data_IF_835415254601
#
_entry.id   IF_835415254601
#
_cell.length_a   1.000
_cell.length_b   1.000
_cell.length_c   1.000
_cell.angle_alpha   90.00
_cell.angle_beta   90.00
_cell.angle_gamma   90.00
#
_symmetry.space_group_name_H-M   'P 1'
#
loop_
_entity.id
_entity.type
_entity.pdbx_description
1 polymer ?
#
# COMPACT_ATOMS: atom_id res chain seq x y z
N UNK A 1 -23.36 4.62 66.22
CA UNK A 1 -22.07 4.40 65.34
C UNK A 1 -22.87 3.73 64.10
N UNK A 2 -23.31 4.77 63.18
CA UNK A 2 -24.09 3.95 61.84
C UNK A 2 -22.61 3.12 60.56
N UNK A 3 -22.95 2.05 60.54
CA UNK A 3 -22.30 1.13 59.46
C UNK A 3 -21.87 2.42 58.64
N UNK A 4 -20.71 2.71 57.93
CA UNK A 4 -19.91 3.07 57.31
C UNK A 4 -20.74 2.66 55.78
N UNK A 5 -21.25 4.25 55.00
CA UNK A 5 -21.48 3.38 53.83
C UNK A 5 -20.86 2.81 52.59
N UNK A 6 -21.05 2.06 52.01
CA UNK A 6 -20.80 1.44 50.91
C UNK A 6 -20.17 2.39 49.83
N UNK A 7 -18.41 2.62 49.20
CA UNK A 7 -17.78 3.63 48.53
C UNK A 7 -18.88 3.72 47.62
N UNK A 8 -18.46 4.73 46.86
CA UNK A 8 -19.63 4.65 45.65
C UNK A 8 -19.02 5.92 44.48
N UNK A 9 -18.72 5.16 43.68
CA UNK A 9 -18.22 6.37 42.70
C UNK A 9 -18.98 6.69 40.96
N UNK A 10 -19.49 7.69 40.93
CA UNK A 10 -20.13 8.04 39.67
C UNK A 10 -20.09 8.80 38.77
N UNK A 11 -20.01 8.67 37.52
CA UNK A 11 -20.20 9.62 36.35
C UNK A 11 -20.95 10.81 37.07
N UNK A 12 -19.99 11.74 37.25
CA UNK A 12 -21.01 13.28 37.16
C UNK A 12 -22.01 14.05 36.37
N UNK A 13 -22.70 14.57 36.22
CA UNK A 13 -23.54 15.05 35.64
C UNK A 13 -23.25 15.67 34.01
N UNK A 14 -23.31 15.52 33.10
CA UNK A 14 -22.30 16.32 31.82
C UNK A 14 -21.09 15.59 32.20
N UNK A 15 -20.38 14.89 33.22
CA UNK A 15 -19.10 14.40 33.14
C UNK A 15 -18.13 14.15 32.20
N UNK A 16 -18.35 14.04 31.02
CA UNK A 16 -17.58 14.04 29.95
C UNK A 16 -17.83 12.77 29.77
N UNK A 17 -18.49 11.64 29.57
CA UNK A 17 -18.50 10.44 28.71
C UNK A 17 -18.97 10.15 27.39
N UNK A 18 -18.58 9.26 26.79
CA UNK A 18 -18.92 8.92 25.23
C UNK A 18 -18.55 10.06 24.15
N UNK A 19 -17.34 10.83 24.85
CA UNK A 19 -16.95 12.10 23.94
C UNK A 19 -16.18 11.98 22.77
N UNK A 20 -16.27 12.18 21.71
CA UNK A 20 -15.36 12.41 20.61
C UNK A 20 -14.50 13.24 20.49
N UNK A 21 -13.38 13.05 19.78
CA UNK A 21 -12.34 13.89 19.38
C UNK A 21 -11.27 13.15 18.26
N UNK A 22 -10.42 14.15 17.92
CA UNK A 22 -9.46 13.51 17.01
C UNK A 22 -8.04 13.05 17.57
N UNK A 23 -7.74 11.44 16.80
CA UNK A 23 -6.65 11.12 17.66
C UNK A 23 -5.64 12.22 18.20
N UNK A 24 -4.94 11.59 19.49
CA UNK A 24 -3.48 12.48 19.89
C UNK A 24 -4.56 13.72 20.57
N UNK A 25 -6.09 14.23 20.37
CA UNK A 25 -6.10 15.48 20.61
C UNK A 25 -7.05 15.12 22.10
N UNK A 26 -6.66 17.08 22.89
CA UNK A 26 -7.55 16.97 24.14
C UNK A 26 -8.97 16.75 23.70
N UNK A 27 -9.82 16.13 25.03
CA UNK A 27 -11.41 16.30 24.52
C UNK A 27 -11.59 17.56 25.04
N UNK A 28 -12.87 17.56 24.35
CA UNK A 28 -13.37 19.59 24.89
C UNK A 28 -13.49 19.10 26.19
N UNK A 29 -13.98 18.53 26.29
CA UNK A 29 -15.09 18.60 27.89
C UNK A 29 -13.77 17.36 28.78
N UNK A 30 -13.97 17.80 30.19
CA UNK A 30 -13.14 16.88 31.00
C UNK A 30 -14.06 16.03 31.80
N UNK A 31 -13.16 14.78 31.87
CA UNK A 31 -14.07 13.41 32.38
C UNK A 31 -14.27 14.09 34.35
N UNK A 32 -15.35 14.08 34.87
CA UNK A 32 -15.93 13.94 35.77
C UNK A 32 -16.43 12.93 36.62
N UNK A 33 -16.35 12.52 38.15
CA UNK A 33 -16.53 11.68 38.68
C UNK A 33 -17.16 12.73 39.88
N UNK A 34 -18.06 11.72 40.73
CA UNK A 34 -18.85 12.09 41.94
C UNK A 34 -18.52 11.01 43.08
N UNK A 35 -17.87 11.09 44.46
CA UNK A 35 -17.43 10.46 45.24
C UNK A 35 -18.77 10.51 46.19
N UNK A 36 -19.34 9.17 46.57
CA UNK A 36 -20.34 9.36 48.02
C UNK A 36 -19.96 7.95 48.50
N UNK A 37 -20.37 7.77 49.79
CA UNK A 37 -20.88 6.79 50.74
C UNK A 37 -19.47 6.62 51.49
N UNK A 38 -18.88 7.42 51.54
CA UNK A 38 -17.04 7.86 52.42
C UNK A 38 -17.39 8.90 53.27
N UNK A 39 -16.56 9.20 54.28
CA UNK A 39 -16.41 9.97 55.17
C UNK A 39 -14.98 10.08 55.60
N UNK A 40 -14.54 11.20 55.56
CA UNK A 40 -14.94 12.77 54.50
C UNK A 40 -14.90 11.98 52.84
N UNK A 41 -16.42 12.38 52.57
CA UNK A 41 -16.22 12.84 51.06
C UNK A 41 -14.81 13.82 50.04
N UNK A 42 -15.09 14.78 50.46
CA UNK A 42 -13.89 15.64 50.39
C UNK A 42 -12.48 15.20 50.37
N UNK A 43 -11.66 14.94 49.76
CA UNK A 43 -10.20 14.71 49.94
C UNK A 43 -9.92 13.27 49.82
N UNK A 44 -10.78 12.51 49.26
CA UNK A 44 -10.49 10.95 48.49
C UNK A 44 -9.57 10.97 47.38
N UNK A 45 -8.86 10.27 47.01
CA UNK A 45 -8.18 10.26 45.46
C UNK A 45 -9.05 8.87 44.77
N UNK A 46 -9.21 9.52 43.85
CA UNK A 46 -9.30 9.27 42.36
C UNK A 46 -8.23 9.00 41.29
N UNK A 47 -7.97 7.31 41.39
CA UNK A 47 -6.55 7.55 40.33
C UNK A 47 -7.43 6.84 38.81
N UNK A 48 -7.38 7.98 37.69
CA UNK A 48 -7.39 8.01 36.16
C UNK A 48 -6.78 7.11 35.88
N UNK A 49 -6.78 5.61 35.09
CA UNK A 49 -5.95 5.02 33.99
C UNK A 49 -6.70 4.75 32.81
N UNK A 50 -5.84 5.15 31.74
CA UNK A 50 -6.36 4.85 30.54
C UNK A 50 -6.20 3.06 30.54
N UNK A 51 -7.06 2.65 30.21
CA UNK A 51 -7.09 1.15 30.01
C UNK A 51 -7.53 0.73 28.31
N UNK A 52 -7.87 1.55 27.21
CA UNK A 52 -7.92 0.89 26.62
C UNK A 52 -7.55 2.68 25.55
N UNK A 53 -6.64 2.17 24.38
CA UNK A 53 -6.10 2.99 23.50
C UNK A 53 -5.41 4.00 23.29
N UNK A 54 -4.86 3.86 24.43
CA UNK A 54 -3.22 4.83 24.49
C UNK A 54 -3.88 6.44 24.83
N UNK A 55 -2.99 7.04 24.94
CA UNK A 55 -3.06 8.77 25.39
C UNK A 55 -2.44 8.55 26.81
N UNK A 56 -3.12 10.11 27.90
CA UNK A 56 -3.08 10.40 28.96
C UNK A 56 -3.65 11.33 29.43
N UNK A 57 -3.89 11.09 30.61
CA UNK A 57 -4.90 11.88 31.86
C UNK A 57 -3.69 13.19 31.56
N UNK A 58 -4.18 14.33 32.33
CA UNK A 58 -3.12 15.46 32.63
C UNK A 58 -2.68 15.00 34.43
N UNK A 59 -3.29 14.51 35.19
CA UNK A 59 -3.12 14.06 36.70
C UNK A 59 -3.38 12.23 36.85
N UNK A 60 -2.30 11.20 37.19
CA UNK A 60 -2.89 10.07 37.60
C UNK A 60 -3.29 9.67 38.79
N UNK A 61 -3.54 10.57 39.77
CA UNK A 61 -4.27 11.04 40.78
C UNK A 61 -4.85 12.41 41.31
N UNK A 62 -6.58 12.20 41.73
CA UNK A 62 -7.06 13.88 41.82
C UNK A 62 -7.42 13.46 42.79
N UNK A 63 -7.41 14.74 43.60
CA UNK A 63 -8.02 14.15 45.10
C UNK A 63 -9.59 15.07 44.82
N UNK A 64 -10.83 14.52 45.40
CA UNK A 64 -11.96 14.90 45.34
C UNK A 64 -12.36 16.03 45.95
N UNK A 65 -13.16 17.11 45.59
CA UNK A 65 -13.45 18.15 46.11
C UNK A 65 -14.72 19.19 46.40
N UNK A 66 -15.24 20.56 46.78
CA UNK A 66 -16.60 20.70 46.62
C UNK A 66 -16.00 22.08 45.74
N UNK A 67 -16.36 21.96 44.11
CA UNK A 67 -16.08 22.96 43.18
C UNK A 67 -17.38 24.54 43.76
N UNK A 68 -16.57 25.80 43.63
CA UNK A 68 -17.17 26.75 44.28
C UNK A 68 -17.73 27.40 42.88
N UNK A 69 -17.66 26.98 42.11
CA UNK A 69 -17.97 27.57 40.41
C UNK A 69 -18.21 26.40 39.33
N UNK A 70 -18.99 26.89 38.37
CA UNK A 70 -19.54 25.58 37.19
C UNK A 70 -20.34 25.06 37.06
N UNK A 71 -20.35 24.12 36.36
CA UNK A 71 -21.87 23.12 36.14
C UNK A 71 -22.10 22.20 37.44
N UNK A 72 -21.32 21.62 38.23
CA UNK A 72 -20.90 20.77 39.77
C UNK A 72 -20.56 21.87 40.68
N UNK A 73 -21.04 23.27 40.73
CA UNK A 73 -20.58 23.90 41.80
C UNK A 73 -21.84 23.62 43.24
N UNK A 74 -21.30 23.80 44.03
CA UNK A 74 -21.60 23.74 45.48
C UNK A 74 -21.77 21.86 45.50
N UNK A 75 -21.50 21.03 44.46
CA UNK A 75 -21.19 19.38 45.08
C UNK A 75 -20.12 18.69 45.78
N UNK A 76 -20.31 18.14 46.59
CA UNK A 76 -19.46 17.40 47.32
C UNK A 76 -18.61 16.41 46.63
N UNK A 77 -17.30 16.13 46.51
CA UNK A 77 -17.39 14.57 46.12
C UNK A 77 -16.60 14.85 44.80
N UNK A 78 -16.14 15.96 44.47
CA UNK A 78 -15.97 15.92 42.69
C UNK A 78 -14.65 15.96 42.69
N UNK A 79 -14.05 14.81 41.25
CA UNK A 79 -12.64 14.91 40.82
C UNK A 79 -13.18 15.17 39.48
N UNK A 80 -11.56 15.88 39.03
CA UNK A 80 -11.63 16.17 37.29
C UNK A 80 -10.42 16.12 37.12
N UNK A 81 -10.94 15.95 36.12
CA UNK A 81 -9.34 15.18 34.55
C UNK A 81 -9.60 15.83 33.49
N UNK A 82 -8.58 16.08 33.18
CA UNK A 82 -8.66 16.50 31.29
C UNK A 82 -7.79 14.94 30.88
N UNK A 83 -8.27 14.39 29.95
CA UNK A 83 -8.06 13.22 29.02
C UNK A 83 -7.95 13.69 27.54
N UNK A 84 -6.64 13.57 27.14
CA UNK A 84 -6.02 13.25 25.96
C UNK A 84 -6.10 11.80 25.09
N UNK A 85 -6.92 11.47 24.12
CA UNK A 85 -6.92 10.70 23.29
C UNK A 85 -5.99 9.88 22.99
N UNK A 86 -5.20 8.88 22.65
CA UNK A 86 -4.51 8.42 22.19
C UNK A 86 -4.43 8.03 20.71
N UNK A 87 -3.48 7.96 19.93
CA UNK A 87 -3.19 8.59 18.50
C UNK A 87 -3.57 7.01 17.69
N UNK A 88 -4.47 6.08 18.03
CA UNK A 88 -5.04 5.27 17.03
C UNK A 88 -6.53 5.76 17.19
N UNK A 89 -6.97 5.56 15.91
CA UNK A 89 -8.85 6.07 15.98
C UNK A 89 -9.31 4.71 16.19
N UNK A 90 -10.68 4.54 16.78
CA UNK A 90 -11.67 3.77 17.57
C UNK A 90 -11.71 4.21 19.08
N UNK A 91 -12.40 3.65 19.64
CA UNK A 91 -12.75 3.49 21.24
C UNK A 91 -11.91 3.20 21.40
N UNK A 92 -11.79 4.14 22.96
CA UNK A 92 -10.70 4.51 23.78
C UNK A 92 -11.53 4.62 25.33
N UNK A 93 -10.80 4.34 26.46
CA UNK A 93 -11.55 3.48 27.40
C UNK A 93 -10.31 4.51 28.94
N UNK A 94 -11.12 4.97 29.72
CA UNK A 94 -10.45 5.54 31.47
C UNK A 94 -11.10 5.10 32.00
N UNK A 95 -10.85 4.64 33.00
CA UNK A 95 -11.01 4.29 34.58
C UNK A 95 -10.86 5.12 35.10
N UNK A 96 -11.88 5.80 35.96
CA UNK A 96 -11.34 6.22 37.49
C UNK A 96 -11.72 5.10 38.72
N UNK A 97 -11.00 5.37 39.54
CA UNK A 97 -10.76 4.35 40.38
C UNK A 97 -11.07 5.38 41.91
N UNK A 98 -11.50 4.98 42.60
CA UNK A 98 -11.78 5.19 44.27
C UNK A 98 -10.73 4.34 44.55
N UNK A 99 -9.77 4.58 45.42
CA UNK A 99 -8.92 3.92 46.05
C UNK A 99 -8.89 3.85 47.69
N UNK A 100 -8.37 3.32 48.36
CA UNK A 100 -8.24 3.50 49.87
C UNK A 100 -6.73 3.87 49.98
N UNK A 101 -7.07 5.00 50.84
CA UNK A 101 -5.46 6.03 50.73
C UNK A 101 -4.41 4.79 51.62
N UNK A 102 -4.27 3.88 52.23
CA UNK A 102 -3.81 3.41 53.21
C UNK A 102 -2.87 2.50 52.43
N UNK A 103 -3.63 1.82 51.24
CA UNK A 103 -2.92 0.46 50.48
C UNK A 103 -3.06 0.61 49.53
N UNK A 104 -3.80 1.66 48.55
CA UNK A 104 -4.30 2.01 47.35
C UNK A 104 -4.78 0.94 46.86
N UNK A 105 -5.44 0.06 47.19
CA UNK A 105 -6.79 -1.30 46.96
C UNK A 105 -7.74 -0.13 46.41
N UNK A 106 -8.62 -0.46 44.87
CA UNK A 106 -9.61 -0.28 44.34
C UNK A 106 -10.57 0.08 45.45
N UNK A 107 -11.63 0.64 45.57
CA UNK A 107 -12.87 0.73 46.40
C UNK A 107 -14.41 0.37 45.67
N UNK A 108 -13.67 1.08 44.50
CA UNK A 108 -14.88 0.94 43.67
C UNK A 108 -14.06 2.06 42.30
N UNK A 109 -15.49 1.79 41.23
CA UNK A 109 -14.92 2.40 40.13
C UNK A 109 -15.53 2.95 39.28
N UNK A 110 -15.67 4.28 38.47
CA UNK A 110 -16.62 4.13 36.71
C UNK A 110 -15.30 3.98 35.63
N UNK A 111 -16.41 3.97 34.38
CA UNK A 111 -15.94 3.91 33.04
C UNK A 111 -15.86 5.07 32.10
N UNK A 112 -15.28 5.90 31.52
CA UNK A 112 -15.19 6.76 30.65
C UNK A 112 -14.75 6.29 29.65
N UNK A 113 -15.52 6.13 28.29
CA UNK A 113 -15.71 5.85 27.06
C UNK A 113 -15.61 6.73 26.05
N UNK A 114 -14.52 7.22 24.87
CA UNK A 114 -14.52 7.74 24.08
C UNK A 114 -14.05 7.61 22.78
N UNK A 115 -14.27 8.27 21.60
CA UNK A 115 -14.02 7.50 20.28
C UNK A 115 -13.24 8.53 20.15
N UNK A 116 -11.92 7.88 19.47
CA UNK A 116 -10.75 8.87 18.37
C UNK A 116 -11.18 8.54 17.52
N UNK A 117 -11.50 9.81 16.38
CA UNK A 117 -11.65 10.24 15.46
C UNK A 117 -10.49 9.90 14.14
N UNK A 118 -9.97 9.44 13.30
CA UNK A 118 -8.59 9.71 12.34
C UNK A 118 -8.40 11.24 11.77
N UNK A 119 -7.35 12.14 11.98
CA UNK A 119 -7.32 13.22 12.05
C UNK A 119 -7.38 13.36 10.06
N UNK A 120 -7.31 14.52 9.69
CA UNK A 120 -6.97 15.19 8.39
C UNK A 120 -6.05 14.48 7.90
N UNK A 121 -6.00 13.78 6.66
CA UNK A 121 -5.44 13.07 6.02
C UNK A 121 -4.07 13.41 5.07
N UNK A 122 -2.97 13.08 4.88
CA UNK A 122 -1.86 13.82 5.50
C UNK A 122 -0.61 13.10 4.59
N UNK A 123 -0.47 11.62 4.89
CA UNK A 123 0.19 10.55 3.80
C UNK A 123 -0.77 9.87 3.03
N UNK A 124 0.08 10.24 1.94
CA UNK A 124 0.01 8.92 0.69
C UNK A 124 1.16 7.34 0.34
N UNK A 125 0.86 6.40 0.89
CA UNK A 125 1.77 5.24 0.78
C UNK A 125 1.66 4.16 -0.18
N UNK A 126 2.23 3.43 -0.89
CA UNK A 126 2.38 2.32 -1.97
C UNK A 126 1.71 1.52 -0.64
N UNK A 127 0.38 0.91 -0.87
CA UNK A 127 -0.15 -0.59 -0.11
C UNK A 127 0.23 -1.60 -1.24
N UNK A 128 -0.01 -2.11 -2.20
CA UNK A 128 0.39 -2.83 -3.09
C UNK A 128 0.49 -2.61 -4.36
N UNK A 129 1.01 -4.23 -5.19
CA UNK A 129 0.98 -3.73 -6.88
C UNK A 129 2.41 -2.47 -7.26
N UNK A 130 3.37 -2.83 -6.28
CA UNK A 130 4.30 -2.28 -6.68
C UNK A 130 5.84 -3.39 -7.52
N UNK A 131 6.66 -2.58 -8.19
CA UNK A 131 7.86 -3.18 -8.96
C UNK A 131 7.58 -4.51 -9.38
N UNK A 132 6.81 -4.77 -10.45
CA UNK A 132 5.90 -5.69 -10.92
C UNK A 132 6.67 -6.18 -12.28
N UNK A 133 6.48 -7.47 -12.85
CA UNK A 133 7.23 -7.79 -13.73
C UNK A 133 5.91 -9.00 -15.08
N UNK A 134 5.40 -8.29 -16.55
CA UNK A 134 5.01 -9.14 -16.65
C UNK A 134 5.11 -9.08 -18.59
N UNK A 135 4.46 -10.25 -19.38
CA UNK A 135 4.72 -10.02 -20.78
C UNK A 135 3.70 -8.53 -21.22
N UNK A 136 4.64 -8.37 -22.00
CA UNK A 136 4.05 -6.53 -22.59
C UNK A 136 2.40 -7.03 -23.33
N UNK A 137 1.92 -6.32 -23.39
CA UNK A 137 0.50 -6.30 -23.18
C UNK A 137 -0.51 -6.75 -22.46
N UNK A 138 -0.05 -7.68 -21.17
CA UNK A 138 -0.67 -8.32 -20.32
C UNK A 138 -1.13 -7.64 -18.97
N UNK A 139 -1.77 -7.84 -18.45
CA UNK A 139 -2.54 -6.92 -16.92
C UNK A 139 -1.30 -7.63 -16.08
N UNK A 140 -0.84 -6.64 -14.79
CA UNK A 140 0.53 -7.18 -13.75
C UNK A 140 -0.40 -8.09 -12.69
N UNK A 141 0.06 -8.67 -12.19
CA UNK A 141 -0.78 -9.68 -11.13
C UNK A 141 -0.99 -9.11 -10.19
N UNK A 142 -0.58 -8.38 -9.54
CA UNK A 142 -0.90 -7.76 -8.23
C UNK A 142 -1.96 -5.97 -8.66
N UNK A 143 -3.11 -6.03 -8.78
CA UNK A 143 -3.21 -4.37 -9.56
C UNK A 143 -2.67 -3.42 -8.08
N UNK A 144 -2.09 -1.96 -8.85
CA UNK A 144 -1.41 -1.12 -8.02
C UNK A 144 -2.75 -0.16 -7.38
N UNK A 145 -2.41 -0.48 -5.74
CA UNK A 145 -3.22 0.53 -4.58
C UNK A 145 -2.54 1.09 -4.00
N UNK A 146 -2.79 2.48 -3.14
CA UNK A 146 -2.01 3.25 -2.41
C UNK A 146 -3.08 3.45 -0.95
N UNK A 147 -2.49 3.92 0.05
CA UNK A 147 -3.62 3.91 1.35
C UNK A 147 -3.00 5.72 1.48
N UNK A 148 -4.07 6.06 2.03
CA UNK A 148 -4.33 7.46 2.58
C UNK A 148 -4.41 7.60 4.04
N UNK A 149 -3.88 8.35 5.00
CA UNK A 149 -3.33 8.19 5.86
C UNK A 149 -3.40 9.35 7.02
N UNK A 150 -3.71 9.46 7.97
CA UNK A 150 -3.30 11.07 8.75
C UNK A 150 -1.67 10.49 8.99
N UNK A 151 -1.28 11.94 9.83
CA UNK A 151 -0.10 11.87 10.73
C UNK A 151 0.11 10.21 11.23
N UNK A 152 -0.67 9.78 12.23
CA UNK A 152 -0.51 8.51 12.87
C UNK A 152 -0.69 7.45 12.53
N UNK A 153 -0.98 7.33 11.27
CA UNK A 153 -1.08 6.24 10.14
C UNK A 153 -2.62 5.58 10.42
N UNK A 154 -3.38 6.53 10.91
CA UNK A 154 -5.02 6.50 10.94
C UNK A 154 -5.58 6.11 9.55
N UNK A 155 -6.12 5.23 9.06
CA UNK A 155 -6.91 5.15 7.97
C UNK A 155 -7.79 6.62 7.33
N UNK A 156 -7.90 7.13 6.48
CA UNK A 156 -9.32 7.71 5.76
C UNK A 156 -9.84 7.52 5.19
N UNK A 157 -10.97 7.38 5.01
CA UNK A 157 -12.04 7.28 3.97
C UNK A 157 -12.29 8.40 3.16
N UNK A 158 -12.93 8.05 1.88
CA UNK A 158 -13.38 9.22 0.78
C UNK A 158 -12.71 9.65 0.31
N UNK A 159 -11.11 9.36 0.60
CA UNK A 159 -10.31 10.52 -0.57
C UNK A 159 -9.70 10.13 -1.69
N UNK A 160 -10.52 11.22 -2.51
CA UNK A 160 -10.25 10.81 -3.77
C UNK A 160 -8.62 10.45 -4.31
N UNK A 161 -8.36 9.98 -4.96
CA UNK A 161 -6.37 9.16 -5.47
C UNK A 161 -6.81 9.34 -7.07
N UNK A 162 -6.05 10.05 -7.72
CA UNK A 162 -6.34 9.87 -9.36
C UNK A 162 -5.14 9.10 -9.94
N UNK A 163 -5.47 7.90 -10.51
CA UNK A 163 -4.43 7.28 -10.96
C UNK A 163 -4.53 7.49 -12.50
N UNK A 164 -3.21 7.77 -13.09
CA UNK A 164 -2.91 7.94 -14.21
C UNK A 164 -1.41 7.04 -14.85
N UNK A 165 -1.69 6.47 -16.27
CA UNK A 165 -0.50 5.73 -17.27
C UNK A 165 0.68 7.02 -17.21
N UNK A 166 2.06 6.70 -16.66
CA UNK A 166 2.57 8.04 -17.07
C UNK A 166 3.63 7.29 -18.12
N UNK A 167 4.42 6.14 -18.55
CA UNK A 167 4.84 5.60 -19.28
C UNK A 167 4.80 4.13 -19.82
N UNK A 168 4.85 4.00 -20.85
CA UNK A 168 4.90 2.72 -21.48
C UNK A 168 3.62 2.12 -22.21
N UNK A 169 2.74 3.08 -22.36
CA UNK A 169 1.33 3.15 -23.42
C UNK A 169 0.33 2.43 -23.22
N UNK A 170 0.41 1.28 -21.81
CA UNK A 170 -0.77 0.52 -20.92
C UNK A 170 -2.64 1.06 -20.66
N UNK A 171 -2.78 0.39 -19.83
CA UNK A 171 -3.57 1.26 -20.07
C UNK A 171 -4.93 0.55 -18.10
N UNK A 172 -5.42 1.04 -17.11
CA UNK A 172 -5.76 0.67 -16.04
C UNK A 172 -7.42 0.41 -16.50
N UNK A 173 -7.64 -0.60 -15.41
CA UNK A 173 -9.11 -1.36 -15.13
C UNK A 173 -9.94 -0.15 -14.15
N UNK A 174 -11.04 0.48 -14.66
CA UNK A 174 -11.96 1.64 -14.06
C UNK A 174 -11.66 2.62 -13.94
N UNK A 175 -12.28 3.95 -12.99
CA UNK A 175 -12.41 4.79 -13.07
C UNK A 175 -10.97 5.60 -12.75
N UNK A 176 -10.41 6.60 -13.77
CA UNK A 176 -9.02 7.09 -12.99
C UNK A 176 -8.93 7.81 -11.55
N UNK A 177 -9.70 8.28 -11.15
CA UNK A 177 -10.39 8.77 -9.41
C UNK A 177 -11.00 7.45 -8.87
N UNK A 178 -10.60 7.15 -7.85
CA UNK A 178 -10.77 6.35 -7.03
C UNK A 178 -10.76 7.14 -5.65
N UNK A 179 -12.26 6.69 -4.55
CA UNK A 179 -12.35 7.29 -3.50
C UNK A 179 -11.73 5.77 -2.65
N UNK A 180 -10.85 6.33 -1.28
CA UNK A 180 -10.51 5.24 -0.36
C UNK A 180 -11.66 5.07 0.27
N UNK A 181 -11.45 3.25 0.32
CA UNK A 181 -12.47 2.68 1.39
C UNK A 181 -12.36 3.00 2.57
N UNK A 182 -13.32 2.13 3.83
CA UNK A 182 -13.04 2.36 5.02
C UNK A 182 -11.36 1.96 5.63
N UNK A 183 -10.82 1.42 4.60
CA UNK A 183 -9.59 1.33 5.63
C UNK A 183 -8.55 2.06 5.02
N UNK A 184 -8.67 3.19 4.13
CA UNK A 184 -8.03 4.13 3.77
C UNK A 184 -7.62 3.33 2.22
N UNK A 185 -7.82 2.23 1.60
CA UNK A 185 -7.19 1.90 0.13
C UNK A 185 -8.17 2.36 -0.66
N UNK A 186 -7.20 2.93 -1.43
CA UNK A 186 -7.36 2.99 -2.98
C UNK A 186 -6.52 2.79 -4.32
N UNK A 187 -7.70 1.31 -4.63
CA UNK A 187 -6.97 0.49 -5.83
C UNK A 187 -7.41 0.50 -7.25
N UNK A 188 -6.70 0.36 -8.50
CA UNK A 188 -7.33 0.19 -9.97
C UNK A 188 -7.73 -1.12 -9.66
N UNK A 189 -8.36 -1.39 -10.69
CA UNK A 189 -9.26 -2.92 -10.88
C UNK A 189 -8.23 -3.77 -11.42
N UNK A 190 -7.51 -2.74 -12.22
CA UNK A 190 -6.19 -3.63 -13.16
C UNK A 190 -5.25 -2.58 -13.43
N UNK A 191 -3.96 -3.28 -14.18
CA UNK A 191 -2.97 -2.67 -14.68
C UNK A 191 -2.33 -3.24 -15.78
N UNK A 192 -2.58 -3.26 -17.00
CA UNK A 192 -1.98 -3.48 -18.28
C UNK A 192 -1.23 -2.89 -18.78
N UNK A 193 0.20 -3.60 -19.21
CA UNK A 193 1.55 -2.72 -19.43
C UNK A 193 1.32 -2.72 -20.82
N UNK A 194 2.24 -1.84 -21.59
CA UNK A 194 2.02 -1.11 -22.99
C UNK A 194 2.44 -2.87 -24.03
N UNK A 195 1.80 -2.91 -25.00
CA UNK A 195 2.37 -4.09 -25.73
C UNK A 195 3.95 -4.09 -26.75
N UNK A 196 4.39 -2.82 -26.24
CA UNK A 196 6.10 -2.86 -26.30
C UNK A 196 7.29 -3.34 -25.60
N UNK A 197 7.61 -4.15 -25.47
CA UNK A 197 8.85 -4.49 -24.30
C UNK A 197 9.33 -3.77 -23.99
N UNK A 198 9.53 -3.64 -22.76
CA UNK A 198 10.21 -2.40 -22.05
C UNK A 198 9.41 -1.91 -20.24
N UNK A 199 10.24 -0.77 -20.09
CA UNK A 199 9.61 -0.03 -18.65
C UNK A 199 8.27 0.76 -18.65
N UNK A 200 7.63 0.01 -17.71
CA UNK A 200 5.80 0.58 -17.54
C UNK A 200 5.90 1.53 -16.17
N UNK A 201 5.34 2.40 -16.25
CA UNK A 201 4.60 3.97 -15.11
C UNK A 201 3.53 4.00 -14.94
N UNK A 202 2.96 3.90 -13.56
CA UNK A 202 1.60 4.36 -13.35
C UNK A 202 1.49 5.23 -12.05
N UNK A 203 1.31 6.59 -12.22
CA UNK A 203 1.21 7.25 -10.72
C UNK A 203 0.12 7.29 -10.13
N UNK A 204 -0.28 7.36 -8.54
CA UNK A 204 -0.99 7.94 -8.31
C UNK A 204 -1.18 8.87 -7.13
N UNK A 205 -1.95 9.86 -7.79
CA UNK A 205 -1.77 11.46 -7.08
C UNK A 205 -3.11 11.86 -6.53
N UNK A 206 -2.64 12.67 -4.90
CA UNK A 206 -3.86 13.21 -4.30
C UNK A 206 -2.73 14.61 -3.85
N UNK A 207 -2.90 15.73 -4.45
CA UNK A 207 -2.22 17.02 -3.83
C UNK A 207 -2.35 17.28 -2.71
N UNK A 208 -1.40 18.00 -1.85
CA UNK A 208 -1.12 18.11 -0.49
C UNK A 208 -0.96 17.09 0.69
N UNK A 209 -0.88 15.95 0.14
CA UNK A 209 -0.77 14.67 0.68
C UNK A 209 1.16 14.29 0.59
N UNK A 210 1.80 14.12 1.70
CA UNK A 210 2.95 13.82 1.72
C UNK A 210 3.38 12.59 1.06
N UNK A 211 4.09 11.97 0.14
CA UNK A 211 4.64 11.38 -0.64
C UNK A 211 3.34 10.75 -2.19
N UNK A 212 3.08 11.95 -1.98
CA UNK A 212 2.34 11.98 -3.24
C UNK A 212 3.02 13.11 -4.82
N UNK A 213 3.29 12.30 -6.02
CA UNK A 213 2.51 11.10 -6.34
C UNK A 213 3.31 10.46 -5.92
N UNK A 214 2.47 8.95 -6.10
CA UNK A 214 3.09 7.66 -5.44
C UNK A 214 3.44 6.77 -7.46
N UNK A 215 4.81 6.29 -7.50
CA UNK A 215 4.65 6.17 -8.87
C UNK A 215 5.00 4.11 -8.40
N UNK A 216 4.55 3.58 -9.26
CA UNK A 216 4.24 2.10 -9.46
C UNK A 216 5.25 2.20 -10.81
N UNK A 217 5.98 1.51 -10.41
CA UNK A 217 6.91 0.49 -11.76
C UNK A 217 6.48 -0.93 -12.33
N UNK A 218 6.46 -1.34 -13.35
CA UNK A 218 6.63 -2.43 -14.20
C UNK A 218 7.34 -2.69 -15.67
N UNK A 219 7.99 -3.83 -15.63
CA UNK A 219 8.91 -3.97 -16.88
C UNK A 219 7.61 -5.38 -17.75
N UNK A 220 7.28 -4.74 -18.96
CA UNK A 220 6.88 -6.16 -20.41
C UNK A 220 7.88 -6.39 -20.85
N UNK A 221 7.74 -8.04 -20.48
CA UNK A 221 8.80 -8.74 -21.45
C UNK A 221 8.59 -8.93 -22.75
N UNK A 222 9.06 -9.52 -24.02
CA UNK A 222 7.95 -10.12 -24.75
C UNK A 222 7.09 -11.41 -24.36
N UNK A 223 5.94 -11.92 -25.28
CA UNK A 223 5.66 -12.56 -25.30
C UNK A 223 5.90 -13.84 -25.06
N UNK A 224 5.06 -14.92 -25.22
CA UNK A 224 5.39 -16.50 -25.85
C UNK A 224 6.21 -16.00 -27.24
N UNK A 225 6.80 -16.23 -28.18
CA UNK A 225 7.66 -16.87 -29.54
C UNK A 225 5.90 -16.96 -30.38
N UNK A 226 5.57 -16.31 -31.61
CA UNK A 226 4.16 -16.57 -32.30
C UNK A 226 4.87 -16.67 -33.52
N UNK A 227 5.93 -15.91 -34.20
CA UNK A 227 6.24 -15.90 -35.32
C UNK A 227 7.74 -16.06 -35.65
N UNK A 228 8.19 -16.46 -36.73
CA UNK A 228 9.77 -16.49 -37.10
C UNK A 228 9.48 -15.22 -38.75
N UNK A 229 9.99 -14.30 -38.41
CA UNK A 229 9.92 -12.93 -39.50
C UNK A 229 11.46 -13.15 -39.93
N UNK A 230 11.91 -12.42 -41.35
CA UNK A 230 12.78 -12.51 -42.08
C UNK A 230 13.27 -11.31 -41.38
N UNK A 231 14.96 -11.47 -40.69
CA UNK A 231 16.15 -10.28 -40.03
C UNK A 231 16.63 -9.61 -41.12
N UNK A 232 17.48 -10.42 -42.09
CA UNK A 232 18.51 -9.96 -42.47
C UNK A 232 18.80 -10.98 -43.53
N UNK A 233 20.00 -10.91 -44.81
CA UNK A 233 20.20 -11.82 -45.62
C UNK A 233 19.76 -12.86 -46.67
N UNK A 234 18.29 -12.57 -46.97
CA UNK A 234 17.76 -13.16 -47.87
C UNK A 234 18.22 -12.39 -49.28
N UNK A 235 18.05 -13.12 -50.61
CA UNK A 235 18.27 -12.64 -51.57
C UNK A 235 19.37 -12.44 -52.35
N UNK A 236 20.79 -12.49 -51.83
CA UNK A 236 21.96 -12.43 -51.60
C UNK A 236 22.76 -13.21 -52.78
N UNK A 237 23.76 -13.08 -53.03
CA UNK A 237 24.65 -14.10 -53.79
C UNK A 237 26.15 -13.65 -53.59
N UNK A 238 26.53 -14.53 -53.61
CA UNK A 238 28.48 -15.19 -53.58
C UNK A 238 29.08 -16.09 -54.70
N UNK A 239 30.47 -15.79 -54.59
CA UNK A 239 31.06 -16.79 -55.59
C UNK A 239 30.77 -18.14 -54.53
N UNK A 240 30.72 -19.02 -55.81
CA UNK A 240 30.53 -20.82 -55.77
C UNK A 240 31.62 -21.05 -54.31
N UNK A 241 31.41 -22.07 -52.97
CA UNK A 241 31.76 -22.43 -52.03
C UNK A 241 32.40 -21.40 -51.01
N UNK A 242 31.90 -20.03 -51.04
CA UNK A 242 32.38 -18.69 -50.39
C UNK A 242 31.33 -18.74 -49.31
N UNK A 243 31.36 -17.72 -47.95
CA UNK A 243 30.26 -17.48 -47.45
C UNK A 243 29.28 -15.95 -48.02
N UNK A 244 28.38 -16.13 -47.86
CA UNK A 244 27.47 -14.60 -48.23
C UNK A 244 28.21 -13.68 -47.13
N UNK A 245 27.83 -12.46 -47.90
CA UNK A 245 28.52 -11.40 -47.27
C UNK A 245 27.76 -10.69 -45.86
N UNK A 246 26.47 -10.94 -46.25
CA UNK A 246 25.59 -10.56 -45.49
C UNK A 246 25.03 -11.60 -44.47
N UNK A 247 25.25 -12.20 -43.13
CA UNK A 247 25.04 -13.22 -42.33
C UNK A 247 23.50 -12.97 -42.66
N UNK A 248 22.90 -14.22 -42.93
CA UNK A 248 21.16 -14.71 -42.87
C UNK A 248 20.71 -14.73 -41.30
N UNK A 249 20.16 -13.80 -41.13
CA UNK A 249 19.56 -13.64 -39.91
C UNK A 249 17.85 -13.97 -39.93
N UNK A 250 17.07 -14.59 -39.15
CA UNK A 250 15.58 -14.93 -38.61
C UNK A 250 15.40 -14.13 -37.24
N UNK A 251 14.38 -13.33 -37.39
CA UNK A 251 13.79 -12.83 -35.74
C UNK A 251 12.94 -13.55 -35.39
N UNK A 252 13.18 -13.97 -34.56
CA UNK A 252 11.42 -14.93 -33.39
C UNK A 252 10.86 -13.49 -32.51
N UNK A 253 9.98 -13.29 -33.26
CA UNK A 253 8.58 -12.37 -32.29
C UNK A 253 7.87 -12.98 -31.96
N UNK A 254 7.15 -12.27 -30.70
CA UNK A 254 5.76 -12.80 -29.81
C UNK A 254 4.33 -11.74 -31.25
N UNK A 255 3.65 -12.03 -30.36
CA UNK A 255 2.46 -11.83 -31.13
C UNK A 255 1.82 -9.80 -31.60
N UNK A 256 2.69 -9.64 -30.59
CA UNK A 256 2.61 -7.60 -30.87
C UNK A 256 4.28 -7.54 -31.38
N UNK A 257 4.80 -8.29 -32.13
CA UNK A 257 6.61 -7.55 -32.66
C UNK A 257 7.86 -7.88 -32.02
N UNK A 258 7.62 -8.29 -30.38
CA UNK A 258 8.79 -8.06 -29.51
C UNK A 258 9.78 -8.99 -30.04
N UNK A 259 11.08 -8.98 -30.13
CA UNK A 259 11.90 -9.69 -29.93
C UNK A 259 11.57 -11.30 -28.58
N UNK A 260 11.65 -12.47 -29.08
CA UNK A 260 11.56 -13.33 -28.04
C UNK A 260 13.12 -13.91 -28.15
N UNK A 261 14.07 -13.70 -26.80
CA UNK A 261 15.31 -13.78 -26.73
C UNK A 261 15.02 -15.73 -26.33
N UNK A 262 16.27 -16.40 -26.67
CA UNK A 262 16.48 -17.98 -25.97
C UNK A 262 15.85 -18.86 -26.97
N UNK A 263 14.82 -18.39 -27.82
CA UNK A 263 14.16 -19.61 -28.84
C UNK A 263 15.43 -20.49 -29.69
N UNK A 264 15.35 -21.72 -29.49
CA UNK A 264 16.33 -22.26 -30.86
C UNK A 264 15.41 -22.11 -31.86
N UNK A 265 16.80 -21.49 -32.70
CA UNK A 265 16.56 -21.68 -34.31
C UNK A 265 17.14 -22.74 -35.15
N UNK A 266 16.89 -23.71 -35.64
CA UNK A 266 17.40 -24.61 -36.25
C UNK A 266 17.65 -23.66 -37.94
N UNK A 267 18.00 -23.31 -38.59
CA UNK A 267 18.84 -23.15 -40.39
C UNK A 267 19.25 -24.09 -40.59
N UNK A 268 18.71 -24.75 -41.95
CA UNK A 268 19.26 -26.18 -42.58
C UNK A 268 18.54 -25.69 -44.51
N UNK A 269 20.30 -26.16 -44.54
CA UNK A 269 20.75 -25.66 -46.48
C UNK A 269 19.73 -26.85 -46.40
N UNK A 270 18.79 -26.16 -47.83
CA UNK A 270 17.55 -27.00 -48.42
C UNK A 270 18.36 -27.72 -49.90
N UNK A 271 19.08 -26.55 -50.80
CA UNK A 271 19.42 -26.99 -52.34
C UNK A 271 20.99 -25.93 -51.86
N UNK A 272 21.29 -26.83 -53.16
CA UNK A 272 22.69 -26.10 -53.75
C UNK A 272 23.67 -26.82 -52.62
N UNK A 273 24.18 -27.23 -52.05
CA UNK A 273 24.94 -28.34 -51.34
C UNK A 273 25.94 -27.13 -50.69
N UNK A 274 25.52 -25.96 -50.16
CA UNK A 274 26.44 -25.28 -48.61
C UNK A 274 26.36 -25.56 -47.61
N UNK A 275 26.82 -25.52 -46.37
CA UNK A 275 26.87 -25.56 -45.19
C UNK A 275 26.70 -23.98 -44.65
N UNK A 276 26.07 -24.55 -43.26
CA UNK A 276 25.97 -23.13 -41.90
C UNK A 276 27.11 -24.02 -40.95
N UNK A 277 28.09 -23.07 -40.85
CA UNK A 277 29.10 -23.66 -40.31
C UNK A 277 30.05 -24.92 -40.48
N UNK A 278 30.06 -25.56 -41.60
CA UNK A 278 30.19 -26.49 -42.34
C UNK A 278 29.59 -27.48 -42.05
N UNK A 279 28.38 -27.60 -41.50
CA UNK A 279 26.89 -28.49 -41.00
C UNK A 279 26.08 -28.40 -42.14
N UNK A 280 25.16 -29.04 -42.36
CA UNK A 280 24.19 -29.11 -43.11
C UNK A 280 23.23 -28.62 -42.52
N UNK A 281 22.62 -28.21 -40.92
CA UNK A 281 21.88 -27.66 -40.20
C UNK A 281 22.55 -27.15 -38.83
N UNK A 282 22.12 -26.04 -38.76
CA UNK A 282 22.75 -25.50 -37.35
C UNK A 282 21.53 -25.23 -36.15
N UNK A 283 21.39 -25.13 -35.31
CA UNK A 283 20.62 -24.41 -33.68
C UNK A 283 21.32 -23.32 -32.99
N UNK A 284 20.89 -22.04 -33.32
CA UNK A 284 21.33 -21.39 -32.28
C UNK A 284 20.08 -20.60 -31.60
N UNK A 285 20.45 -19.78 -31.09
CA UNK A 285 19.49 -19.16 -29.67
C UNK A 285 19.49 -18.11 -30.21
N UNK A 286 17.99 -17.31 -30.34
CA UNK A 286 17.55 -15.86 -30.50
C UNK A 286 18.51 -14.62 -29.40
N UNK A 287 18.43 -14.32 -29.35
CA UNK A 287 19.22 -13.27 -28.78
C UNK A 287 18.00 -11.77 -28.17
N UNK A 288 18.19 -11.20 -26.93
CA UNK A 288 17.65 -10.04 -26.59
C UNK A 288 16.44 -9.39 -27.60
N UNK A 289 16.91 -9.11 -29.30
CA UNK A 289 16.13 -8.66 -30.18
C UNK A 289 15.31 -9.64 -30.75
N UNK A 290 15.35 -11.24 -30.14
CA UNK A 290 14.76 -12.06 -30.83
C UNK A 290 16.00 -12.55 -32.14
N UNK A 291 17.02 -11.82 -32.35
CA UNK A 291 17.73 -12.30 -33.46
C UNK A 291 18.57 -13.43 -33.59
N UNK A 292 18.39 -14.65 -34.83
CA UNK A 292 19.41 -15.80 -34.79
C UNK A 292 19.77 -15.88 -35.66
N UNK A 293 21.09 -15.97 -36.24
CA UNK A 293 22.04 -16.02 -37.20
C UNK A 293 22.92 -16.79 -37.22
N UNK A 294 23.45 -17.51 -38.72
CA UNK A 294 24.60 -18.22 -38.79
C UNK A 294 25.64 -18.13 -39.52
N UNK A 295 26.44 -18.43 -39.72
CA UNK A 295 27.70 -18.16 -41.12
C UNK A 295 26.80 -19.04 -42.34
N UNK A 296 26.69 -18.58 -43.46
CA UNK A 296 26.45 -19.22 -44.62
C UNK A 296 27.18 -19.57 -45.66
N UNK A 297 27.70 -20.60 -45.96
CA UNK A 297 28.77 -20.95 -47.32
C UNK A 297 27.60 -21.68 -48.53
N UNK A 298 27.41 -20.60 -49.86
CA UNK A 298 27.39 -21.30 -50.69
C UNK A 298 27.71 -22.81 -51.19
N UNK A 299 26.90 -23.54 -52.19
CA UNK A 299 27.99 -24.57 -52.57
C UNK A 299 28.50 -25.02 -53.74
N UNK A 300 29.43 -25.25 -53.91
CA UNK A 300 30.40 -25.54 -55.22
C UNK A 300 29.94 -25.55 -56.71
N UNK A 301 29.09 -25.38 -56.69
CA UNK A 301 28.40 -25.06 -58.25
C UNK A 301 27.59 -23.97 -58.50
N UNK A 302 27.28 -23.74 -59.65
CA UNK A 302 26.42 -22.57 -59.70
C UNK A 302 25.06 -22.67 -60.12
N UNK A 303 23.70 -21.96 -59.61
CA UNK A 303 22.92 -21.83 -59.51
C UNK A 303 22.30 -21.34 -57.77
N UNK A 304 20.64 -21.83 -58.01
CA UNK A 304 19.92 -21.48 -56.89
C UNK A 304 20.53 -22.53 -55.34
N UNK A 305 20.64 -21.34 -54.23
CA UNK A 305 21.16 -22.39 -52.60
C UNK A 305 19.60 -21.76 -52.38
N UNK A 306 19.41 -22.52 -51.44
CA UNK A 306 18.06 -22.10 -50.36
C UNK A 306 19.01 -23.09 -48.83
N UNK A 307 18.31 -21.73 -47.92
CA UNK A 307 19.03 -22.13 -46.55
C UNK A 307 17.54 -22.21 -45.39
#
# INVERSE_FOLDING_TARGET
MMAPGVPELSIAPNGGNSQTGVAGALLPNPIVVQVAGVTPVNGQIVNFVVTLGGGSVFANAVPSWRPTSGPWANMDGIAQNRWTLGTTAGPQTVEARLVNPLNGATLTQATFQATALAGPAALLKVAAGGQQAGAAGSAVAAPPAVRVTDQYGNPITGVAVTFAVATGGGSITGPATINTGGDGLAAVGGWTLGTTAGANTLTATRSGLTGSPVTFSAVGGAGAAAQLVRGAGDGQSALVGTQVATVPVVRVVDANGNGVAGVAVTLTVRSGGGSVEGVGALTTLSDATGAAGVNWTLGRTVGPNTL
#
